data_IF_189791663433
#
_entry.id   IF_189791663433
#
_cell.length_a   1.000
_cell.length_b   1.000
_cell.length_c   1.000
_cell.angle_alpha   90.00
_cell.angle_beta   90.00
_cell.angle_gamma   90.00
#
_symmetry.space_group_name_H-M   'P 1'
#
loop_
_entity.id
_entity.type
_entity.pdbx_description
1 polymer ?
#
# COMPACT_ATOMS: atom_id res chain seq x y z
N UNK A 1 -23.32 -1.62 22.74
CA UNK A 1 -22.24 -2.66 21.09
C UNK A 1 -21.00 -2.31 21.11
N UNK A 2 -20.10 -3.27 21.76
CA UNK A 2 -18.58 -3.41 21.37
C UNK A 2 -18.39 -3.78 19.86
N UNK A 3 -17.99 -2.81 19.42
CA UNK A 3 -17.15 -2.76 18.20
C UNK A 3 -15.80 -3.53 18.55
N UNK A 4 -15.77 -4.81 18.38
CA UNK A 4 -15.08 -6.02 18.66
C UNK A 4 -14.41 -5.64 17.24
N UNK A 5 -12.80 -4.74 17.26
CA UNK A 5 -12.09 -4.89 16.38
C UNK A 5 -11.38 -6.40 16.15
N UNK A 6 -12.38 -7.16 15.53
CA UNK A 6 -11.83 -8.53 15.13
C UNK A 6 -10.97 -8.04 13.26
N UNK A 7 -9.92 -9.13 13.26
CA UNK A 7 -9.05 -9.46 12.34
C UNK A 7 -10.07 -9.42 11.29
N UNK A 8 -11.55 -9.78 10.94
CA UNK A 8 -12.35 -9.92 10.28
C UNK A 8 -12.60 -8.66 9.73
N UNK A 9 -12.89 -7.56 10.49
CA UNK A 9 -13.38 -6.33 10.10
C UNK A 9 -12.55 -5.50 9.53
N UNK A 10 -11.07 -5.39 9.72
CA UNK A 10 -9.96 -5.39 8.90
C UNK A 10 -9.61 -5.94 7.48
N UNK A 11 -10.70 -6.82 7.45
CA UNK A 11 -10.62 -7.50 5.96
C UNK A 11 -11.75 -6.97 5.32
N UNK A 12 -12.51 -6.85 5.58
CA UNK A 12 -13.58 -5.79 5.48
C UNK A 12 -13.52 -4.63 4.48
N UNK A 13 -12.47 -3.79 4.95
CA UNK A 13 -12.01 -2.69 4.92
C UNK A 13 -11.09 -2.56 3.97
N UNK A 14 -10.68 -3.60 3.57
CA UNK A 14 -9.62 -3.93 2.70
C UNK A 14 -10.21 -4.67 1.23
N UNK A 15 -11.33 -5.51 1.75
CA UNK A 15 -12.11 -5.92 0.45
C UNK A 15 -12.81 -5.21 -0.46
N UNK A 16 -13.67 -4.07 0.90
CA UNK A 16 -14.47 -2.88 -0.37
C UNK A 16 -13.70 -2.03 -0.60
N UNK A 17 -12.62 -1.36 -0.32
CA UNK A 17 -11.79 -0.16 -0.76
C UNK A 17 -10.43 -0.60 -0.86
N UNK A 18 -9.83 -1.72 -0.72
CA UNK A 18 -8.59 -2.06 -1.04
C UNK A 18 -8.13 -2.61 -2.37
N UNK A 19 -7.38 -2.40 -3.41
CA UNK A 19 -7.04 -2.61 -4.48
C UNK A 19 -6.26 -4.00 -4.41
N UNK A 20 -6.19 -5.05 -5.42
CA UNK A 20 -5.82 -6.37 -5.30
C UNK A 20 -4.09 -6.02 -6.03
N UNK A 21 -3.05 -6.08 -4.51
CA UNK A 21 -1.89 -6.03 -4.76
C UNK A 21 -1.08 -7.32 -4.60
N UNK A 22 -0.29 -7.28 -5.98
CA UNK A 22 0.65 -8.98 -6.28
C UNK A 22 1.95 -8.65 -6.21
N UNK A 23 2.71 -8.76 -5.37
CA UNK A 23 4.37 -9.08 -5.30
C UNK A 23 4.99 -10.55 -5.51
N UNK A 24 5.57 -10.73 -5.76
CA UNK A 24 5.83 -12.36 -6.42
C UNK A 24 5.58 -13.19 -6.05
N UNK A 25 4.86 -14.02 -5.51
CA UNK A 25 3.90 -14.95 -5.36
C UNK A 25 2.71 -14.46 -4.11
N UNK A 26 2.86 -13.55 -3.21
CA UNK A 26 2.19 -12.96 -2.55
C UNK A 26 0.98 -12.54 -3.14
N UNK A 27 -0.21 -12.57 -2.84
CA UNK A 27 -1.38 -11.89 -3.77
C UNK A 27 -2.44 -11.69 -2.09
N UNK A 28 -2.55 -10.18 -1.99
CA UNK A 28 -3.04 -9.73 -0.85
C UNK A 28 -3.28 -7.92 -1.31
N UNK A 29 -4.60 -7.67 -0.53
CA UNK A 29 -5.61 -6.27 -0.27
C UNK A 29 -4.49 -4.87 0.12
N UNK A 30 -4.65 -4.57 -0.71
CA UNK A 30 -3.80 -3.11 0.23
C UNK A 30 -4.56 -1.90 -0.53
N UNK A 31 -4.55 -0.71 0.20
CA UNK A 31 -5.11 0.74 -0.45
C UNK A 31 -4.10 1.43 -0.81
N UNK A 32 -4.06 2.08 -2.10
CA UNK A 32 -2.98 2.81 -2.60
C UNK A 32 -3.56 4.15 -2.25
N UNK A 33 -2.84 4.87 -1.40
CA UNK A 33 -3.28 6.17 -1.70
C UNK A 33 -2.51 6.93 -2.78
N UNK A 34 -3.27 7.43 -3.59
CA UNK A 34 -2.95 8.47 -4.96
C UNK A 34 -2.16 9.95 -4.21
N UNK A 35 -1.03 10.14 -4.82
CA UNK A 35 -0.52 11.72 -4.14
C UNK A 35 -1.62 12.67 -4.69
N UNK A 36 -1.76 13.47 -4.35
CA UNK A 36 -2.49 14.84 -5.02
C UNK A 36 -1.94 15.70 -5.69
N UNK A 37 -2.61 14.96 -6.89
CA UNK A 37 -1.44 16.07 -7.93
C UNK A 37 -1.32 17.58 -7.92
N UNK A 38 -0.72 18.67 -6.98
CA UNK A 38 -0.52 20.02 -7.29
C UNK A 38 -0.11 19.89 -8.09
N UNK A 39 -0.49 20.60 -9.26
CA UNK A 39 -0.21 21.17 -10.49
C UNK A 39 0.37 22.51 -9.98
N UNK A 40 1.70 22.50 -9.47
CA UNK A 40 2.33 24.03 -9.30
C UNK A 40 3.51 24.24 -10.83
N UNK A 41 2.83 24.46 -11.64
CA UNK A 41 3.50 24.53 -13.05
C UNK A 41 4.08 23.69 -14.12
N UNK A 42 5.44 23.55 -14.65
CA UNK A 42 5.75 23.24 -15.60
C UNK A 42 6.75 22.08 -14.61
N UNK A 43 6.73 21.69 -13.21
CA UNK A 43 7.29 20.57 -12.73
C UNK A 43 7.08 19.45 -12.35
N UNK A 44 7.21 18.26 -12.58
CA UNK A 44 6.52 17.09 -12.07
C UNK A 44 7.21 17.16 -10.75
N UNK A 45 6.38 17.18 -9.48
CA UNK A 45 6.34 17.14 -8.11
C UNK A 45 6.61 15.85 -7.45
N UNK A 46 7.50 15.10 -7.69
CA UNK A 46 7.47 13.74 -7.44
C UNK A 46 6.28 12.99 -6.53
N UNK A 47 5.20 12.31 -7.74
CA UNK A 47 4.04 11.72 -6.92
C UNK A 47 4.39 10.34 -6.10
N UNK A 48 4.83 10.41 -5.10
CA UNK A 48 4.77 9.65 -4.02
C UNK A 48 3.99 8.30 -3.92
N UNK A 49 3.48 7.38 -4.69
CA UNK A 49 2.62 6.70 -4.50
C UNK A 49 2.43 5.86 -2.68
N UNK A 50 1.67 5.98 -1.60
CA UNK A 50 1.66 5.12 -0.83
C UNK A 50 0.72 3.86 -0.55
N UNK A 51 1.23 2.92 -0.46
CA UNK A 51 0.42 1.93 -0.15
C UNK A 51 0.03 1.08 1.31
N UNK A 52 -0.76 1.41 1.78
CA UNK A 52 -1.47 0.69 2.96
C UNK A 52 -1.84 -0.63 2.65
N UNK A 53 -1.00 -1.80 3.47
CA UNK A 53 -1.04 -3.09 3.75
C UNK A 53 -0.91 -3.44 4.70
N UNK A 54 -1.00 -4.73 4.67
CA UNK A 54 -0.95 -6.08 6.30
C UNK A 54 0.82 -6.21 6.30
N UNK A 55 1.51 -6.30 7.27
CA UNK A 55 2.83 -6.56 7.30
C UNK A 55 3.26 -7.90 7.05
N UNK A 56 2.00 -8.68 7.43
CA UNK A 56 2.20 -10.16 7.24
C UNK A 56 2.58 -10.70 5.47
N UNK A 57 1.81 -9.69 4.85
CA UNK A 57 1.36 -10.13 3.28
C UNK A 57 2.88 -9.04 2.87
N UNK A 58 3.08 -7.86 2.83
CA UNK A 58 3.79 -7.37 2.58
C UNK A 58 5.24 -6.34 3.17
N UNK A 59 5.21 -6.95 4.70
CA UNK A 59 6.16 -6.15 5.82
C UNK A 59 7.41 -6.49 5.58
N UNK A 60 7.49 -7.95 4.88
CA UNK A 60 9.45 -7.98 3.87
C UNK A 60 10.02 -7.85 3.09
N UNK A 61 8.91 -6.59 2.37
CA UNK A 61 9.38 -5.96 1.36
C UNK A 61 10.31 -5.28 1.56
N UNK A 62 11.36 -4.79 1.04
CA UNK A 62 12.49 -3.84 0.74
C UNK A 62 12.75 -2.99 -0.45
N UNK A 63 13.14 -1.87 -0.15
CA UNK A 63 13.21 -0.92 -1.66
C UNK A 63 13.94 -1.43 -2.69
N UNK A 64 13.49 -1.56 -3.38
CA UNK A 64 14.02 -1.67 -5.06
C UNK A 64 13.03 -2.86 -5.23
N UNK A 65 12.13 -3.75 -4.68
CA UNK A 65 11.17 -4.60 -4.82
C UNK A 65 9.81 -4.12 -5.50
N UNK A 66 9.50 -4.74 -6.59
CA UNK A 66 8.27 -4.47 -7.49
C UNK A 66 7.24 -5.25 -7.17
N UNK A 67 6.23 -4.39 -7.04
CA UNK A 67 5.34 -4.62 -6.39
C UNK A 67 3.45 -4.17 -7.63
N UNK A 68 3.18 -5.04 -7.82
CA UNK A 68 2.09 -4.91 -8.69
C UNK A 68 0.54 -4.12 -8.13
N UNK A 69 -0.06 -3.08 -8.41
CA UNK A 69 -1.20 -2.78 -7.43
C UNK A 69 -2.21 -2.41 -8.55
N UNK A 70 -3.88 -3.01 -8.51
CA UNK A 70 -4.50 -3.08 -9.78
C UNK A 70 -4.10 -3.22 -11.02
N UNK A 71 -2.95 -3.86 -11.59
CA UNK A 71 -2.25 -4.50 -12.54
C UNK A 71 -1.47 -3.26 -12.93
N UNK A 72 -0.89 -2.20 -12.33
CA UNK A 72 0.24 -1.27 -12.68
C UNK A 72 1.17 -1.85 -11.47
N UNK A 73 2.28 -2.20 -12.35
CA UNK A 73 3.63 -1.80 -11.69
C UNK A 73 4.59 -1.09 -10.97
N UNK A 74 4.67 -0.98 -9.42
CA UNK A 74 5.30 0.12 -8.92
C UNK A 74 6.22 -0.48 -8.15
N UNK A 75 7.41 0.33 -8.01
CA UNK A 75 8.49 -0.07 -7.66
C UNK A 75 8.72 0.88 -5.70
N UNK A 76 9.00 -0.30 -5.06
CA UNK A 76 9.02 -0.10 -3.26
C UNK A 76 10.14 0.93 -3.73
N UNK A 77 10.38 2.12 -2.55
CA UNK A 77 11.25 3.15 -1.91
C UNK A 77 11.63 2.80 -0.87
N UNK A 78 10.47 2.78 0.17
CA UNK A 78 10.57 2.58 1.67
C UNK A 78 9.53 1.48 2.36
N UNK A 79 9.67 1.03 3.30
CA UNK A 79 8.73 0.33 4.09
C UNK A 79 8.60 0.82 5.38
N UNK A 80 7.72 1.10 6.01
CA UNK A 80 7.21 1.77 7.22
C UNK A 80 6.10 0.81 7.95
N UNK A 81 6.77 0.60 9.20
CA UNK A 81 5.32 -0.47 10.22
C UNK A 81 4.65 0.78 11.04
N UNK A 82 3.60 0.44 10.93
CA UNK A 82 2.72 1.57 11.45
C UNK A 82 2.53 1.15 12.91
N UNK A 83 2.34 1.70 13.73
CA UNK A 83 2.14 1.51 15.36
C UNK A 83 2.12 0.11 16.09
N UNK A 84 1.15 -0.72 15.90
CA UNK A 84 0.86 -2.31 16.40
C UNK A 84 1.65 -3.42 15.26
N UNK A 85 1.98 -3.02 14.23
CA UNK A 85 2.88 -3.62 13.45
C UNK A 85 1.60 -4.37 12.64
N UNK A 86 0.24 -4.46 12.64
CA UNK A 86 0.08 -5.07 11.80
C UNK A 86 -0.39 -4.59 10.40
N UNK A 87 -0.40 -3.24 10.40
CA UNK A 87 -0.38 -2.47 8.99
C UNK A 87 1.38 -1.80 8.60
N UNK A 88 1.52 -1.83 7.53
CA UNK A 88 3.17 -1.14 7.16
C UNK A 88 2.23 -0.74 5.64
N UNK A 89 3.39 0.76 5.59
CA UNK A 89 3.00 1.55 4.34
C UNK A 89 3.93 1.36 4.04
N UNK A 90 4.00 1.35 2.42
CA UNK A 90 4.67 1.44 1.53
C UNK A 90 5.18 2.47 1.06
N UNK A 91 6.27 2.84 0.61
CA UNK A 91 6.26 4.06 0.04
C UNK A 91 6.96 3.48 -1.76
N UNK A 92 5.82 4.03 -2.77
CA UNK A 92 5.96 3.72 -3.77
C UNK A 92 5.99 4.75 -4.60
N UNK A 93 7.35 4.08 -6.03
CA UNK A 93 7.49 4.61 -7.71
C UNK A 93 6.68 4.11 -8.28
N UNK A 94 6.24 4.96 -9.27
CA UNK A 94 5.42 4.80 -10.30
C UNK A 94 6.38 4.55 -11.66
N UNK A 95 6.31 3.12 -12.09
CA UNK A 95 7.61 3.41 -13.03
C UNK A 95 7.36 3.69 -14.34
#
# INVERSE_FOLDING_TARGET
>A
MAFTEDATTQNVYLNDFGLTCISGSTTAKGILEQPDQILAGDMIISTEYELTAKTSDFGSLVSGNTITVDGTAFTVRDVRKENDGVFCRLSLSKN
#
